data_IF_618707290611
#
_entry.id   IF_618707290611
#
_cell.length_a   1.000
_cell.length_b   1.000
_cell.length_c   1.000
_cell.angle_alpha   90.00
_cell.angle_beta   90.00
_cell.angle_gamma   90.00
#
_symmetry.space_group_name_H-M   'P 1'
#
loop_
_entity.id
_entity.type
_entity.pdbx_description
1 polymer ?
#
# COMPACT_ATOMS: atom_id res chain seq x y z
N UNK A 1 6.19 17.38 -33.58
CA UNK A 1 5.36 16.53 -32.51
C UNK A 1 5.82 15.77 -31.45
N UNK A 2 7.56 15.54 -31.06
CA UNK A 2 7.92 14.81 -30.79
C UNK A 2 8.73 14.83 -29.25
N UNK A 3 8.10 16.26 -28.88
CA UNK A 3 8.84 16.44 -27.64
C UNK A 3 7.27 15.83 -26.44
N UNK A 4 6.58 15.93 -26.29
CA UNK A 4 5.71 15.42 -25.67
C UNK A 4 5.49 13.76 -25.05
N UNK A 5 5.89 12.96 -26.19
CA UNK A 5 6.13 11.60 -26.15
C UNK A 5 7.36 11.43 -25.00
N UNK A 6 7.89 11.90 -25.46
CA UNK A 6 10.07 11.62 -24.20
C UNK A 6 9.33 12.23 -22.96
N UNK A 7 8.67 13.13 -22.81
CA UNK A 7 8.42 13.83 -21.50
C UNK A 7 7.64 12.86 -20.50
N UNK A 8 6.90 12.22 -21.29
CA UNK A 8 6.43 11.18 -20.51
C UNK A 8 6.87 9.58 -20.32
N UNK A 9 7.66 9.42 -21.29
CA UNK A 9 8.75 8.49 -20.76
C UNK A 9 9.20 8.81 -20.05
N UNK A 10 9.74 10.03 -19.80
CA UNK A 10 11.27 10.33 -19.00
C UNK A 10 9.95 10.46 -17.00
N UNK A 11 9.27 10.54 -17.26
CA UNK A 11 8.36 10.51 -15.85
C UNK A 11 7.88 9.21 -15.87
N UNK A 12 8.13 8.53 -16.65
CA UNK A 12 7.50 7.02 -15.98
C UNK A 12 8.71 6.10 -15.48
N UNK A 13 10.24 6.64 -16.12
CA UNK A 13 11.45 5.92 -15.38
C UNK A 13 11.69 6.88 -14.36
N UNK A 14 11.50 8.54 -14.02
CA UNK A 14 11.52 8.89 -12.85
C UNK A 14 11.19 8.07 -11.16
N UNK A 15 10.37 7.31 -11.45
CA UNK A 15 9.89 6.76 -10.15
C UNK A 15 10.83 5.60 -10.35
N UNK A 16 11.96 5.67 -9.13
CA UNK A 16 12.39 5.11 -8.27
C UNK A 16 13.76 4.22 -8.65
N UNK A 17 14.57 4.67 -8.54
CA UNK A 17 16.15 4.10 -9.35
C UNK A 17 16.89 4.44 -8.30
N UNK A 18 16.88 4.28 -6.70
CA UNK A 18 17.79 4.36 -5.64
C UNK A 18 17.20 3.03 -4.94
N UNK A 19 18.32 1.47 -5.08
CA UNK A 19 18.17 1.01 -3.89
C UNK A 19 18.73 1.31 -2.66
N UNK A 20 17.62 1.54 -1.38
CA UNK A 20 17.67 1.37 -0.37
C UNK A 20 18.16 0.66 0.39
N UNK A 21 19.46 0.31 0.18
CA UNK A 21 20.92 -0.18 0.50
C UNK A 21 21.43 -0.20 1.78
N UNK A 22 19.81 -0.25 2.46
CA UNK A 22 20.38 -0.13 4.32
C UNK A 22 20.51 -1.35 4.47
N UNK A 23 21.83 -2.15 5.40
CA UNK A 23 21.41 -3.13 5.78
C UNK A 23 20.58 -3.06 6.92
N UNK A 24 19.86 -4.28 6.75
CA UNK A 24 18.61 -4.74 7.70
C UNK A 24 19.79 -5.18 8.94
N UNK A 25 20.10 -4.43 10.13
CA UNK A 25 20.72 -4.90 11.40
C UNK A 25 19.76 -5.42 11.94
N UNK A 26 18.50 -5.55 12.17
CA UNK A 26 17.67 -6.08 13.74
C UNK A 26 16.55 -6.12 12.93
N UNK A 27 15.71 -7.45 13.55
CA UNK A 27 14.69 -7.41 13.84
C UNK A 27 13.36 -6.35 13.21
N UNK A 28 14.03 -5.37 14.32
CA UNK A 28 13.17 -4.45 14.92
C UNK A 28 13.03 -3.30 13.50
N UNK A 29 14.55 -2.75 13.00
CA UNK A 29 14.73 -2.21 11.63
C UNK A 29 13.88 -3.02 10.24
N UNK A 30 14.13 -3.89 10.42
CA UNK A 30 12.89 -4.98 9.50
C UNK A 30 11.36 -4.76 9.78
N UNK A 31 10.73 -4.81 10.98
CA UNK A 31 9.27 -4.22 10.88
C UNK A 31 9.30 -2.89 11.37
N UNK A 32 10.08 -2.29 11.08
CA UNK A 32 10.04 -0.46 11.53
C UNK A 32 9.99 -0.18 9.44
N UNK A 33 10.67 -0.89 8.93
CA UNK A 33 10.75 -0.42 7.36
C UNK A 33 10.07 -0.81 6.49
N UNK A 34 9.49 -2.23 6.84
CA UNK A 34 8.47 -2.77 6.16
C UNK A 34 6.65 -2.34 6.59
N UNK A 35 6.79 -1.64 8.13
CA UNK A 35 5.76 -0.72 8.41
C UNK A 35 5.48 0.40 7.56
N UNK A 36 6.95 0.92 7.39
CA UNK A 36 6.67 2.28 6.78
C UNK A 36 6.12 2.02 5.19
N UNK A 37 7.23 1.29 4.47
CA UNK A 37 6.52 1.11 3.51
C UNK A 37 5.30 0.52 3.19
N UNK A 38 4.84 -0.45 3.93
CA UNK A 38 3.28 -0.73 3.24
C UNK A 38 2.08 0.79 3.93
N UNK A 39 2.59 1.24 5.15
CA UNK A 39 1.74 2.14 5.70
C UNK A 39 1.27 3.44 4.13
N UNK A 40 2.67 3.64 3.80
CA UNK A 40 2.90 4.74 2.53
C UNK A 40 1.63 4.05 1.16
N UNK A 41 2.08 2.52 0.89
CA UNK A 41 1.24 2.18 -0.07
C UNK A 41 -0.27 1.63 0.10
N UNK A 42 -0.75 1.64 1.23
CA UNK A 42 -1.73 1.58 1.77
C UNK A 42 -2.54 2.89 1.64
N UNK A 43 -2.07 4.03 2.16
CA UNK A 43 -2.51 5.55 2.21
C UNK A 43 -2.95 5.77 0.87
N UNK A 44 -1.79 5.47 -0.30
CA UNK A 44 -1.79 5.74 -1.98
C UNK A 44 -3.22 4.49 -2.44
N UNK A 45 -2.91 3.75 -2.16
CA UNK A 45 -3.82 2.99 -2.40
C UNK A 45 -5.68 3.35 -2.13
N UNK A 46 -5.46 4.17 -0.74
CA UNK A 46 -6.99 4.51 -0.37
C UNK A 46 -6.89 6.00 -1.18
N UNK A 47 -6.20 6.58 -1.18
CA UNK A 47 -6.12 7.92 -2.04
C UNK A 47 -6.44 7.50 -3.47
N UNK A 48 -6.26 6.79 -4.30
CA UNK A 48 -6.40 6.43 -5.54
C UNK A 48 -7.91 6.19 -5.46
N UNK A 49 -8.11 4.97 -5.13
CA UNK A 49 -10.33 4.39 -4.74
C UNK A 49 -10.64 5.60 -4.25
N UNK A 50 -10.20 6.56 -3.35
CA UNK A 50 -11.17 7.95 -2.72
C UNK A 50 -11.38 8.55 -4.47
N UNK A 51 -10.12 8.89 -4.74
CA UNK A 51 -10.30 9.30 -6.32
C UNK A 51 -11.32 9.05 -7.29
N UNK A 52 -11.02 8.18 -7.76
CA UNK A 52 -12.03 7.13 -8.69
C UNK A 52 -13.28 7.33 -8.19
N UNK A 53 -13.71 7.26 -6.68
CA UNK A 53 -15.14 7.49 -6.24
C UNK A 53 -15.55 8.82 -6.70
N UNK A 54 -15.15 9.71 -6.30
CA UNK A 54 -14.92 11.12 -6.77
C UNK A 54 -15.30 11.41 -7.74
N UNK A 55 -14.76 10.40 -9.19
CA UNK A 55 -15.08 10.94 -10.56
C UNK A 55 -16.72 10.54 -10.63
N UNK A 56 -17.04 11.35 -11.31
CA UNK A 56 -18.69 11.89 -11.61
C UNK A 56 -18.97 11.08 -13.00
N UNK A 57 -18.26 10.86 -13.49
CA UNK A 57 -18.02 10.35 -15.17
C UNK A 57 -17.35 8.95 -15.29
N UNK A 58 -17.31 7.93 -14.33
CA UNK A 58 -17.35 6.91 -13.98
C UNK A 58 -18.25 5.85 -14.84
N UNK A 59 -17.83 4.97 -15.59
CA UNK A 59 -18.27 3.66 -16.49
C UNK A 59 -18.24 2.70 -15.71
N UNK A 60 -19.74 1.60 -16.23
CA UNK A 60 -20.11 0.45 -14.90
C UNK A 60 -19.01 -0.47 -15.32
N UNK A 61 -18.08 -0.91 -16.11
CA UNK A 61 -16.50 -1.66 -16.13
C UNK A 61 -15.55 -0.92 -14.70
N UNK A 62 -15.45 0.50 -15.11
CA UNK A 62 -14.66 0.99 -14.28
C UNK A 62 -15.17 0.67 -13.02
N UNK A 63 -16.78 0.83 -12.69
CA UNK A 63 -17.42 0.82 -11.04
C UNK A 63 -17.54 -0.92 -10.76
N UNK A 64 -17.14 -1.51 -11.00
CA UNK A 64 -16.90 -2.86 -11.53
C UNK A 64 -15.62 -3.14 -10.68
N UNK A 65 -14.48 -2.66 -11.34
CA UNK A 65 -13.09 -2.80 -11.47
C UNK A 65 -13.01 -1.88 -9.95
N UNK A 66 -13.44 -0.84 -9.35
CA UNK A 66 -13.09 -0.28 -8.42
C UNK A 66 -13.87 -1.01 -6.79
N UNK A 67 -14.86 -1.68 -7.68
CA UNK A 67 -15.61 -2.50 -6.49
C UNK A 67 -14.56 -3.54 -5.90
N UNK A 68 -13.99 -3.92 -6.56
CA UNK A 68 -13.30 -4.97 -6.37
C UNK A 68 -12.16 -4.08 -5.72
N UNK A 69 -11.16 -3.22 -6.37
CA UNK A 69 -9.90 -3.06 -5.56
C UNK A 69 -9.98 -2.35 -4.13
N UNK A 70 -11.58 -1.71 -4.29
CA UNK A 70 -12.48 -1.46 -2.72
C UNK A 70 -12.49 -2.47 -1.92
N UNK A 71 -13.10 -3.89 -2.38
CA UNK A 71 -13.04 -5.26 -1.61
C UNK A 71 -11.73 -5.58 -1.06
N UNK A 72 -10.50 -5.64 -1.98
CA UNK A 72 -9.48 -6.04 -1.87
C UNK A 72 -8.94 -5.10 -0.77
N UNK A 73 -8.75 -4.47 -0.95
CA UNK A 73 -8.35 -2.81 0.57
C UNK A 73 -9.15 -3.18 1.38
N UNK A 74 -10.16 -3.48 1.33
CA UNK A 74 -11.29 -3.89 2.90
C UNK A 74 -10.67 -5.42 3.31
N UNK A 75 -10.29 -6.62 2.85
CA UNK A 75 -9.83 -7.42 3.70
C UNK A 75 -8.30 -7.66 3.84
N UNK A 76 -7.41 -6.57 3.39
CA UNK A 76 -6.08 -6.73 3.53
C UNK A 76 -6.17 -5.66 5.19
N UNK A 77 -6.94 -4.71 4.98
CA UNK A 77 -6.55 -3.85 6.38
C UNK A 77 -7.39 -4.76 7.39
N UNK A 78 -8.15 -5.30 7.46
CA UNK A 78 -8.83 -6.54 8.35
C UNK A 78 -8.10 -7.53 8.61
N UNK A 79 -7.20 -8.05 7.59
CA UNK A 79 -6.27 -9.06 8.00
C UNK A 79 -5.25 -8.76 9.01
N UNK A 80 -4.50 -7.60 8.43
CA UNK A 80 -3.50 -7.21 8.87
C UNK A 80 -4.09 -6.80 10.68
N UNK A 81 -5.27 -5.97 10.59
CA UNK A 81 -6.05 -5.90 11.99
C UNK A 81 -6.02 -7.09 12.96
N UNK A 82 -6.38 -8.49 12.11
CA UNK A 82 -6.69 -9.80 12.51
C UNK A 82 -5.69 -9.96 13.47
N UNK A 83 -4.37 -10.40 12.46
CA UNK A 83 -3.02 -10.92 13.07
C UNK A 83 -2.29 -10.03 13.90
N UNK A 84 -2.28 -8.63 13.89
CA UNK A 84 -1.47 -7.96 14.86
C UNK A 84 -2.18 -8.32 16.44
N UNK A 85 -3.84 -8.44 16.66
CA UNK A 85 -4.50 -8.49 17.77
C UNK A 85 -4.03 -10.18 18.27
N UNK A 86 -3.56 -11.15 17.33
CA UNK A 86 -3.37 -12.41 17.37
C UNK A 86 -2.17 -12.67 17.97
N UNK A 87 -1.40 -11.87 17.53
CA UNK A 87 0.25 -11.93 18.12
C UNK A 87 0.10 -11.21 19.07
N UNK A 88 -0.30 -10.07 19.41
CA UNK A 88 -0.29 -9.41 20.90
C UNK A 88 -1.09 -10.00 21.71
N UNK A 89 -1.84 -10.62 21.63
CA UNK A 89 -2.57 -11.49 22.69
C UNK A 89 -2.04 -12.99 22.68
N UNK A 90 -0.79 -13.22 21.80
CA UNK A 90 -0.08 -14.44 21.95
C UNK A 90 1.03 -13.97 22.80
N UNK A 91 1.65 -12.96 23.06
CA UNK A 91 2.82 -12.11 23.46
C UNK A 91 2.09 -12.04 24.92
N UNK A 92 1.05 -11.09 25.16
CA UNK A 92 0.30 -11.47 26.73
C UNK A 92 0.30 -12.40 27.18
N UNK A 93 -0.29 -13.65 26.81
CA UNK A 93 -0.52 -14.32 27.21
C UNK A 93 0.87 -15.43 27.28
N UNK A 94 2.07 -15.42 26.64
CA UNK A 94 3.26 -15.69 27.27
C UNK A 94 3.99 -15.49 28.51
N UNK A 95 3.38 -14.07 28.53
CA UNK A 95 3.96 -12.67 29.58
C UNK A 95 3.36 -13.39 31.08
N UNK A 96 2.16 -13.77 30.81
CA UNK A 96 1.33 -13.84 32.00
C UNK A 96 1.40 -15.15 32.51
N UNK A 97 2.07 -16.32 31.69
CA UNK A 97 2.17 -17.14 32.37
C UNK A 97 3.33 -17.78 32.72
#
# INVERSE_FOLDING_TARGET
MNSLENIKGMAAVANDITPDNNPIVSLEDRMVQSYATNAVDFSDRRNEILAKIANPRISTDELAQLQKELGEYNFDVSLISALTKKVTGAVETCLRA
#
